data_IF_008412665563
#
_entry.id   IF_008412665563
#
_cell.length_a   1.000
_cell.length_b   1.000
_cell.length_c   1.000
_cell.angle_alpha   90.00
_cell.angle_beta   90.00
_cell.angle_gamma   90.00
#
_symmetry.space_group_name_H-M   'P 1'
#
loop_
_entity.id
_entity.type
_entity.pdbx_description
1 polymer ?
#
# COMPACT_ATOMS: atom_id res chain seq x y z
N UNK A 1 49.53 -37.07 36.44
CA UNK A 1 48.65 -37.29 35.38
C UNK A 1 47.27 -36.43 35.70
N UNK A 2 46.50 -34.86 35.37
CA UNK A 2 45.28 -34.41 35.63
C UNK A 2 44.51 -35.12 34.87
N UNK A 3 43.14 -35.64 35.34
CA UNK A 3 42.16 -36.46 34.81
C UNK A 3 41.72 -35.19 34.16
N UNK A 4 41.21 -35.37 32.65
CA UNK A 4 40.55 -34.52 31.55
C UNK A 4 38.82 -34.91 32.10
N UNK A 5 37.84 -34.52 32.85
CA UNK A 5 36.87 -35.01 32.94
C UNK A 5 36.05 -34.67 31.97
N UNK A 6 35.57 -35.50 30.73
CA UNK A 6 35.13 -34.76 29.67
C UNK A 6 33.36 -34.97 29.69
N UNK A 7 33.09 -33.91 29.05
CA UNK A 7 31.19 -34.07 28.85
C UNK A 7 31.00 -35.57 28.40
N UNK A 8 29.56 -36.05 29.24
CA UNK A 8 28.80 -36.66 28.71
C UNK A 8 28.02 -36.85 27.24
N UNK A 9 27.77 -37.98 26.39
CA UNK A 9 27.01 -37.40 25.55
C UNK A 9 25.63 -36.99 25.65
N UNK A 10 24.76 -36.89 26.93
CA UNK A 10 23.44 -36.16 26.62
C UNK A 10 23.70 -35.26 27.39
N UNK A 11 24.56 -34.59 27.76
CA UNK A 11 24.99 -33.20 28.70
C UNK A 11 24.94 -32.47 26.56
N UNK A 12 25.54 -33.09 25.91
CA UNK A 12 26.04 -32.95 24.50
C UNK A 12 24.95 -32.46 23.45
N UNK A 13 23.99 -33.98 23.67
CA UNK A 13 22.60 -33.68 23.02
C UNK A 13 21.83 -32.80 23.42
N UNK A 14 21.46 -32.57 25.02
CA UNK A 14 20.74 -31.15 25.30
C UNK A 14 20.95 -29.52 25.43
N UNK A 15 22.18 -29.54 24.53
CA UNK A 15 23.14 -28.32 24.27
C UNK A 15 22.62 -28.15 22.85
N UNK A 16 22.81 -28.95 22.10
CA UNK A 16 22.39 -29.31 20.29
C UNK A 16 20.78 -29.41 20.49
N UNK A 17 19.90 -29.57 21.65
CA UNK A 17 18.45 -29.39 21.05
C UNK A 17 18.00 -27.75 20.95
N UNK A 18 18.92 -27.56 22.71
CA UNK A 18 18.71 -25.70 22.97
C UNK A 18 19.14 -25.11 21.71
N UNK A 19 20.45 -25.33 20.97
CA UNK A 19 20.99 -24.65 20.01
C UNK A 19 19.90 -24.46 18.45
N UNK A 20 19.38 -25.61 18.50
CA UNK A 20 18.52 -25.76 17.68
C UNK A 20 17.03 -25.02 17.61
N UNK A 21 16.27 -24.89 18.67
CA UNK A 21 15.31 -24.33 19.38
C UNK A 21 15.63 -22.58 19.19
N UNK A 22 16.46 -22.24 19.55
CA UNK A 22 17.25 -21.32 19.48
C UNK A 22 17.31 -20.37 18.15
N UNK A 23 17.73 -21.51 16.88
CA UNK A 23 18.29 -21.03 15.59
C UNK A 23 16.87 -21.03 15.26
N UNK A 24 15.62 -21.92 15.27
CA UNK A 24 14.43 -21.61 14.90
C UNK A 24 13.61 -20.43 15.27
N UNK A 25 13.76 -20.25 16.13
CA UNK A 25 13.11 -18.69 16.51
C UNK A 25 13.67 -17.45 16.18
N UNK A 26 15.28 -17.53 15.72
CA UNK A 26 15.83 -16.50 15.49
C UNK A 26 15.37 -15.98 13.89
N UNK A 27 14.97 -16.85 13.50
CA UNK A 27 14.57 -16.45 12.14
C UNK A 27 13.61 -15.11 11.78
N UNK A 28 14.15 -13.99 11.05
CA UNK A 28 13.66 -12.79 11.26
C UNK A 28 12.32 -12.88 10.09
N UNK A 29 11.20 -12.77 10.96
CA UNK A 29 9.71 -12.58 10.08
C UNK A 29 9.70 -10.52 9.19
N UNK A 30 9.79 -10.93 8.06
CA UNK A 30 10.04 -10.15 7.31
C UNK A 30 9.18 -8.88 7.57
N UNK A 31 9.98 -7.54 8.15
CA UNK A 31 9.13 -6.28 8.46
C UNK A 31 8.66 -5.82 7.39
N UNK A 32 7.17 -5.35 7.27
CA UNK A 32 6.18 -4.76 6.49
C UNK A 32 6.77 -3.01 6.33
N UNK A 33 7.59 -2.97 6.90
CA UNK A 33 8.26 -1.06 7.41
C UNK A 33 8.27 -0.88 5.70
N UNK A 34 8.95 -1.49 5.18
CA UNK A 34 9.94 -1.21 4.12
C UNK A 34 8.36 -1.08 2.33
N UNK A 35 7.97 -2.24 2.90
CA UNK A 35 6.49 -2.43 1.78
C UNK A 35 5.86 -1.07 2.15
N UNK A 36 5.38 -0.71 3.21
CA UNK A 36 4.86 0.60 3.41
C UNK A 36 5.00 2.07 3.37
N UNK A 37 6.91 2.10 3.78
CA UNK A 37 6.95 3.02 3.05
C UNK A 37 7.29 3.08 1.58
N UNK A 38 7.06 1.96 0.68
CA UNK A 38 7.42 1.95 -0.94
C UNK A 38 5.87 2.82 -1.00
N UNK A 39 4.62 2.08 -0.69
CA UNK A 39 3.13 2.94 -0.90
C UNK A 39 3.08 4.12 -0.35
N UNK A 40 3.57 4.45 0.78
CA UNK A 40 3.63 6.28 1.07
C UNK A 40 4.22 6.78 0.43
N UNK A 41 5.20 6.64 -0.46
CA UNK A 41 6.40 7.12 -1.68
C UNK A 41 5.44 7.09 -2.61
N UNK A 42 4.79 6.60 -3.09
CA UNK A 42 3.85 6.10 -4.38
C UNK A 42 2.96 7.21 -4.38
N UNK A 43 2.58 6.99 -2.82
CA UNK A 43 0.84 8.33 -3.34
C UNK A 43 1.60 9.37 -3.31
N UNK A 44 2.52 9.88 -3.14
CA UNK A 44 2.96 11.23 -3.30
C UNK A 44 2.89 11.70 -4.76
N UNK A 45 3.43 10.60 -6.16
CA UNK A 45 2.88 10.70 -7.44
C UNK A 45 1.33 11.26 -7.77
N UNK A 46 0.54 11.05 -7.06
CA UNK A 46 -0.82 11.57 -7.80
C UNK A 46 -1.55 12.60 -6.77
N UNK A 47 -0.45 13.62 -6.26
CA UNK A 47 -1.26 14.63 -5.42
C UNK A 47 -1.28 15.72 -5.89
N UNK A 48 -0.80 15.62 -7.07
CA UNK A 48 -1.09 16.96 -8.25
C UNK A 48 -2.38 16.61 -8.93
N UNK A 49 -2.37 15.38 -9.21
CA UNK A 49 -3.64 14.54 -10.31
C UNK A 49 -5.28 15.05 -9.28
N UNK A 50 -4.94 14.79 -7.68
CA UNK A 50 -5.95 14.67 -6.87
C UNK A 50 -6.46 15.81 -7.02
N UNK A 51 -5.75 17.30 -7.01
CA UNK A 51 -5.88 18.48 -7.11
C UNK A 51 -6.64 18.80 -8.45
N UNK A 52 -6.29 18.16 -9.66
CA UNK A 52 -7.31 18.39 -10.99
C UNK A 52 -8.57 17.76 -10.67
N UNK A 53 -8.44 16.61 -10.15
CA UNK A 53 -9.78 15.81 -10.29
C UNK A 53 -10.81 16.68 -8.95
N UNK A 54 -10.28 16.95 -7.93
CA UNK A 54 -10.97 17.99 -7.08
C UNK A 54 -11.21 19.09 -7.76
N UNK A 55 -10.67 19.94 -8.79
CA UNK A 55 -11.31 21.30 -9.49
C UNK A 55 -12.00 20.64 -10.51
N UNK A 56 -12.49 20.00 -11.50
CA UNK A 56 -13.36 19.69 -12.05
C UNK A 56 -14.32 18.97 -11.55
N UNK A 57 -14.44 18.52 -10.32
CA UNK A 57 -15.51 17.92 -9.34
C UNK A 57 -16.55 18.79 -9.25
N UNK A 58 -15.36 20.01 -9.15
CA UNK A 58 -15.95 21.40 -8.24
C UNK A 58 -16.85 22.67 -9.05
N UNK A 59 -16.44 22.27 -10.44
CA UNK A 59 -16.80 23.18 -11.87
C UNK A 59 -17.70 22.59 -12.45
N UNK A 60 -18.20 21.25 -12.30
CA UNK A 60 -18.92 20.55 -13.64
C UNK A 60 -19.81 19.06 -12.60
N UNK A 61 -19.17 19.39 -11.36
CA UNK A 61 -19.94 17.95 -10.73
C UNK A 61 -20.10 16.67 -11.07
N UNK A 62 -19.00 16.54 -12.21
CA UNK A 62 -18.61 14.86 -12.73
C UNK A 62 -17.20 14.81 -12.37
N UNK A 63 -17.18 13.62 -12.26
CA UNK A 63 -15.58 13.33 -12.23
C UNK A 63 -15.62 12.23 -13.54
N UNK A 64 -14.10 12.83 -13.66
CA UNK A 64 -13.38 12.15 -14.94
C UNK A 64 -13.14 10.77 -14.81
N UNK A 65 -13.37 10.21 -16.07
CA UNK A 65 -13.14 8.79 -16.51
C UNK A 65 -12.45 8.10 -16.70
N UNK A 66 -11.49 8.60 -17.41
CA UNK A 66 -9.96 8.18 -17.72
C UNK A 66 -8.93 9.28 -17.70
N UNK A 67 -7.43 8.71 -17.76
CA UNK A 67 -6.18 9.46 -17.82
C UNK A 67 -6.41 11.04 -19.12
N UNK A 68 -6.92 10.23 -20.40
CA UNK A 68 -7.27 10.69 -21.49
C UNK A 68 -8.48 11.88 -21.30
N UNK A 69 -9.19 11.82 -20.57
CA UNK A 69 -9.94 12.96 -20.13
C UNK A 69 -9.38 14.34 -19.12
N UNK A 70 -8.93 13.30 -18.22
CA UNK A 70 -8.08 14.19 -17.30
C UNK A 70 -6.92 15.51 -18.28
N UNK A 71 -6.52 14.90 -19.05
CA UNK A 71 -5.36 15.04 -19.82
C UNK A 71 -3.91 14.92 -19.25
N UNK A 72 -4.13 14.34 -18.71
CA UNK A 72 -2.68 13.41 -17.61
C UNK A 72 -2.40 12.36 -18.81
N UNK A 73 -0.93 12.03 -18.69
CA UNK A 73 -0.14 11.00 -19.38
C UNK A 73 -1.23 9.58 -19.32
N UNK A 74 -0.99 8.35 -20.32
CA UNK A 74 -1.47 7.52 -20.42
C UNK A 74 -0.75 6.55 -19.01
N UNK A 75 -1.62 5.96 -18.87
CA UNK A 75 -0.87 4.84 -17.52
C UNK A 75 0.24 4.49 -17.72
N UNK A 76 1.17 3.67 -18.45
CA UNK A 76 1.66 3.36 -18.96
C UNK A 76 3.58 4.51 -19.08
N UNK A 77 2.82 5.61 -19.02
CA UNK A 77 3.88 6.48 -18.66
C UNK A 77 3.31 7.46 -17.30
N UNK A 78 2.92 6.62 -16.47
CA UNK A 78 2.93 7.42 -15.32
C UNK A 78 3.99 6.61 -13.92
N UNK A 79 5.32 6.91 -14.10
CA UNK A 79 6.26 5.49 -13.61
C UNK A 79 6.62 6.57 -12.22
N UNK A 80 7.16 6.03 -11.53
CA UNK A 80 7.84 5.55 -10.21
C UNK A 80 8.63 4.90 -9.95
N UNK A 81 9.32 5.30 -8.83
CA UNK A 81 10.49 3.97 -7.93
C UNK A 81 9.80 2.79 -8.01
N UNK A 82 8.70 2.39 -7.26
CA UNK A 82 7.64 1.49 -7.11
C UNK A 82 6.69 0.84 -8.12
N UNK A 83 6.19 2.41 -8.86
CA UNK A 83 4.92 2.03 -9.55
C UNK A 83 5.33 1.90 -10.95
N UNK A 84 4.85 0.85 -12.09
CA UNK A 84 4.67 1.32 -13.35
C UNK A 84 3.74 1.47 -14.24
N UNK A 85 2.55 1.81 -13.49
CA UNK A 85 1.65 2.25 -14.09
C UNK A 85 0.27 3.24 -12.93
N UNK A 86 -0.02 4.36 -13.46
CA UNK A 86 -1.27 4.72 -12.85
C UNK A 86 -2.66 5.24 -13.65
N UNK A 87 -3.44 4.68 -13.19
CA UNK A 87 -4.87 4.79 -13.89
C UNK A 87 -5.84 5.65 -13.43
N UNK A 88 -6.14 6.35 -13.64
CA UNK A 88 -7.54 6.79 -13.23
C UNK A 88 -8.33 5.92 -14.22
N UNK A 89 -9.44 6.18 -13.22
CA UNK A 89 -10.78 5.41 -13.86
C UNK A 89 -12.05 5.84 -12.85
N UNK A 90 -12.82 6.73 -13.27
CA UNK A 90 -14.27 6.92 -12.62
C UNK A 90 -13.71 7.82 -11.31
N UNK A 91 -12.37 9.01 -11.64
CA UNK A 91 -12.58 9.39 -10.25
C UNK A 91 -11.79 8.94 -9.26
N UNK A 92 -11.21 7.94 -9.11
CA UNK A 92 -10.38 6.97 -8.48
C UNK A 92 -9.08 6.67 -9.14
N UNK A 93 -8.19 6.97 -8.68
CA UNK A 93 -6.60 6.38 -9.14
C UNK A 93 -5.87 5.06 -8.44
N UNK A 94 -5.88 4.53 -9.57
CA UNK A 94 -4.95 3.07 -9.55
C UNK A 94 -3.33 3.00 -9.84
N UNK A 95 -3.00 2.68 -8.42
CA UNK A 95 -1.33 2.78 -8.51
C UNK A 95 -0.84 0.90 -8.84
N UNK A 96 -0.56 0.69 -9.94
CA UNK A 96 0.11 -0.84 -10.00
C UNK A 96 1.56 -0.78 -9.86
N UNK A 97 1.83 -1.55 -8.91
CA UNK A 97 3.10 -1.40 -8.09
C UNK A 97 3.68 -2.74 -8.93
N UNK A 98 5.14 -2.56 -9.80
CA UNK A 98 6.22 -2.90 -10.30
C UNK A 98 7.41 -2.95 -9.80
N UNK A 99 8.22 -2.81 -10.78
CA UNK A 99 9.44 -2.17 -10.64
C UNK A 99 10.42 -2.15 -9.68
N UNK A 100 11.12 -1.63 -8.56
CA UNK A 100 11.60 -2.23 -7.85
C UNK A 100 11.01 -2.23 -6.51
N UNK A 101 9.45 -2.25 -6.72
CA UNK A 101 8.83 -2.52 -5.14
C UNK A 101 8.82 -3.63 -4.53
N UNK A 102 8.68 -4.18 -3.32
CA UNK A 102 9.00 -4.64 -2.23
C UNK A 102 8.69 -6.74 -3.18
N UNK A 103 9.21 -7.27 -2.64
CA UNK A 103 8.00 -8.79 -3.35
C UNK A 103 6.58 -8.64 -2.88
N UNK A 104 6.70 -8.34 -1.71
CA UNK A 104 5.04 -8.61 -0.90
C UNK A 104 3.87 -7.66 -1.66
N UNK A 105 4.05 -6.69 -2.27
CA UNK A 105 3.95 -5.89 -3.43
C UNK A 105 3.60 -5.32 -4.61
N UNK A 106 5.14 -6.19 -4.85
CA UNK A 106 4.86 -6.02 -6.43
C UNK A 106 3.73 -6.92 -7.10
N UNK A 107 3.71 -6.69 -8.23
CA UNK A 107 2.12 -7.12 -9.05
C UNK A 107 0.48 -6.54 -8.21
N UNK A 108 0.61 -6.10 -7.61
CA UNK A 108 -0.61 -5.41 -6.58
C UNK A 108 -1.06 -4.57 -7.05
N UNK A 109 -1.96 -3.74 -6.54
CA UNK A 109 -2.57 -2.15 -6.91
C UNK A 109 -2.82 -2.05 -5.57
N UNK A 110 -2.85 -0.61 -5.31
CA UNK A 110 -3.26 0.51 -4.76
C UNK A 110 -4.22 1.49 -5.04
N UNK A 111 -5.88 1.23 -4.45
CA UNK A 111 -6.83 2.60 -5.03
C UNK A 111 -6.75 3.50 -3.86
N UNK A 112 -7.03 4.88 -4.83
CA UNK A 112 -6.79 6.04 -3.65
C UNK A 112 -8.51 6.80 -4.40
N UNK A 113 -9.29 6.40 -3.59
CA UNK A 113 -10.63 6.86 -4.28
C UNK A 113 -11.10 8.49 -3.64
N UNK A 114 -11.56 8.97 -4.39
CA UNK A 114 -12.42 10.61 -3.46
C UNK A 114 -13.56 10.33 -3.12
N UNK A 115 -14.27 10.81 -1.71
CA UNK A 115 -14.88 10.69 -0.84
C UNK A 115 -16.04 12.13 -0.59
N UNK A 116 -17.01 11.92 -1.21
CA UNK A 116 -18.12 13.08 -1.52
C UNK A 116 -19.10 13.13 -0.51
N UNK A 117 -19.46 14.17 0.75
CA UNK A 117 -20.66 14.45 1.28
C UNK A 117 -22.12 14.09 0.75
N UNK A 118 -22.12 12.89 1.00
CA UNK A 118 -23.92 12.16 0.63
C UNK A 118 -24.62 14.18 0.84
N UNK A 119 -25.66 13.90 -0.58
CA UNK A 119 -26.52 15.00 -0.95
C UNK A 119 -25.82 16.13 -0.46
N UNK A 120 -24.81 16.83 -0.93
CA UNK A 120 -24.15 17.99 -0.77
C UNK A 120 -22.66 17.84 -1.53
N UNK A 121 -22.67 17.84 -3.14
CA UNK A 121 -21.30 17.55 -4.01
C UNK A 121 -20.71 18.38 -4.24
N UNK A 122 -21.07 19.98 -3.80
CA UNK A 122 -20.62 21.19 -3.77
C UNK A 122 -19.31 21.18 -2.37
N UNK A 123 -19.71 20.49 -1.68
CA UNK A 123 -19.12 20.16 -0.04
C UNK A 123 -17.65 20.03 -0.56
N UNK A 124 -16.61 20.08 0.43
CA UNK A 124 -15.29 19.35 0.66
C UNK A 124 -15.33 18.48 0.00
N UNK A 125 -14.51 17.91 -0.90
CA UNK A 125 -14.47 16.24 -1.27
C UNK A 125 -12.80 16.29 -0.32
N UNK A 126 -12.66 14.88 0.15
CA UNK A 126 -11.84 13.87 0.85
C UNK A 126 -10.94 12.89 -0.09
N UNK A 127 -10.05 11.89 0.41
CA UNK A 127 -9.68 11.06 -0.42
C UNK A 127 -8.88 9.76 0.55
N UNK A 128 -10.02 8.89 0.15
CA UNK A 128 -9.57 7.55 1.39
C UNK A 128 -8.51 6.45 0.27
N UNK A 129 -7.40 5.68 0.88
CA UNK A 129 -6.56 5.07 0.35
C UNK A 129 -6.47 3.94 0.86
N UNK A 130 -6.60 2.67 0.05
CA UNK A 130 -6.71 1.33 0.63
C UNK A 130 -8.03 0.89 1.08
N UNK A 131 -7.72 0.40 2.24
CA UNK A 131 -8.72 -0.55 3.09
C UNK A 131 -9.64 0.17 3.95
N UNK A 132 -8.98 1.72 4.20
CA UNK A 132 -9.16 2.65 4.91
C UNK A 132 -10.91 3.27 4.91
N UNK A 133 -11.62 2.90 6.01
CA UNK A 133 -12.95 3.41 6.22
C UNK A 133 -13.48 4.70 5.45
N UNK A 134 -14.86 4.72 4.84
CA UNK A 134 -15.31 5.81 4.66
C UNK A 134 -15.93 6.44 5.67
N UNK A 135 -15.51 7.63 6.14
CA UNK A 135 -16.02 8.46 7.13
C UNK A 135 -17.72 8.21 7.51
N UNK A 136 -18.26 8.76 8.33
CA UNK A 136 -20.26 8.67 8.26
C UNK A 136 -20.32 10.08 7.79
N UNK A 137 -21.53 9.57 7.02
CA UNK A 137 -22.00 10.83 5.58
C UNK A 137 -21.34 10.94 4.62
N UNK A 138 -20.01 10.14 4.45
CA UNK A 138 -19.59 10.51 3.02
C UNK A 138 -19.87 8.85 2.20
N UNK A 139 -19.67 9.75 0.96
CA UNK A 139 -19.46 8.10 0.29
C UNK A 139 -18.29 8.10 -0.42
N UNK A 140 -17.88 7.05 -0.84
CA UNK A 140 -16.19 6.72 -2.07
C UNK A 140 -16.96 6.56 -3.72
N UNK A 141 -16.31 7.43 -4.41
CA UNK A 141 -16.92 7.41 -5.81
C UNK A 141 -15.29 6.12 -6.51
N UNK A 142 -16.02 5.77 -7.88
CA UNK A 142 -15.09 4.75 -7.74
C UNK A 142 -14.87 3.33 -8.09
N UNK A 143 -13.99 2.08 -8.29
CA UNK A 143 -14.07 1.33 -7.85
C UNK A 143 -13.12 1.12 -7.10
N UNK A 144 -12.90 0.05 -5.73
CA UNK A 144 -11.72 0.40 -5.12
C UNK A 144 -11.24 -1.95 -5.26
N UNK A 145 -9.97 -1.31 -6.06
CA UNK A 145 -9.69 -2.70 -6.60
C UNK A 145 -8.14 -2.72 -6.08
N UNK A 146 -7.83 -2.13 -4.63
CA UNK A 146 -6.75 -2.46 -3.68
C UNK A 146 -7.08 -4.51 -3.28
N UNK A 147 -5.63 -4.74 -4.08
CA UNK A 147 -5.54 -5.95 -3.57
C UNK A 147 -4.18 -6.66 -2.43
N UNK A 148 -3.49 -5.28 -1.99
CA UNK A 148 -2.82 -4.89 -0.73
C UNK A 148 -2.86 -5.41 0.14
N UNK A 149 -2.33 -6.67 0.86
CA UNK A 149 -2.23 -7.31 2.26
C UNK A 149 -2.56 -5.46 3.77
N UNK A 150 -3.20 -5.98 4.64
CA UNK A 150 -3.12 -5.02 5.79
C UNK A 150 -1.94 -4.75 6.01
N UNK A 151 -1.04 -5.58 6.24
CA UNK A 151 -0.40 -6.03 6.54
C UNK A 151 1.01 -4.86 6.14
N UNK A 152 0.99 -4.69 4.98
CA UNK A 152 1.69 -3.95 4.02
C UNK A 152 1.33 -2.56 3.58
N UNK A 153 0.20 -2.41 3.74
CA UNK A 153 -0.29 -0.81 3.54
C UNK A 153 0.22 -0.31 5.01
N UNK A 154 0.31 1.42 5.02
CA UNK A 154 0.48 2.25 5.99
C UNK A 154 -1.03 2.66 6.78
N UNK A 155 -0.89 3.09 7.66
CA UNK A 155 -1.95 3.92 8.73
C UNK A 155 -3.06 4.37 8.16
N UNK A 156 -2.87 5.22 6.90
CA UNK A 156 -3.22 6.18 6.24
C UNK A 156 -4.39 5.48 5.17
N UNK A 157 -3.73 4.03 4.70
CA UNK A 157 -4.68 3.20 3.94
C UNK A 157 -5.31 2.05 4.57
N UNK A 158 -5.07 1.65 5.69
CA UNK A 158 -6.04 1.17 7.16
C UNK A 158 -6.97 1.24 7.35
N UNK A 159 -7.14 2.95 7.77
CA UNK A 159 -8.04 3.40 9.06
C UNK A 159 -8.68 4.06 8.32
#
# INVERSE_FOLDING_TARGET
MKKFNGFTLIEMMVVVAIIAILALMAIPKADPTIARRQVLESLDLIEDYKKLVAYYQKSELVFLKNNKEAGIPEPDKLLGNYVDAIELKDGAFHLHFGNKAHPSIKGKTLSVQPIVVKDSPQSPMSWICGKADVPTGMQAVGENRTDLEIKDLPINCRI
#
